data_IF_937609491894
#
_entry.id   IF_937609491894
#
_cell.length_a   1.000
_cell.length_b   1.000
_cell.length_c   1.000
_cell.angle_alpha   90.00
_cell.angle_beta   90.00
_cell.angle_gamma   90.00
#
_symmetry.space_group_name_H-M   'P 1'
#
loop_
_entity.id
_entity.type
_entity.pdbx_description
1 polymer ?
#
# COMPACT_ATOMS: atom_id res chain seq x y z
N UNK A 1 -8.08 -7.19 2.32
CA UNK A 1 -7.23 -7.72 1.41
C UNK A 1 -5.57 -6.90 2.37
N UNK A 2 -4.80 -7.68 2.42
CA UNK A 2 -3.48 -7.32 2.67
C UNK A 2 -2.38 -7.67 1.88
N UNK A 3 -1.76 -6.42 1.68
CA UNK A 3 -0.81 -6.61 0.31
C UNK A 3 0.66 -5.72 1.46
N UNK A 4 1.75 -6.18 0.60
CA UNK A 4 3.11 -5.86 0.58
C UNK A 4 3.54 -4.93 -0.67
N UNK A 5 3.89 -4.02 -0.55
CA UNK A 5 4.33 -2.90 -1.99
C UNK A 5 5.88 -3.49 -2.29
N UNK A 6 5.58 -4.09 -3.70
CA UNK A 6 6.73 -4.71 -4.28
C UNK A 6 7.68 -3.79 -5.09
N UNK A 7 7.05 -2.59 -5.28
CA UNK A 7 8.24 -1.67 -6.20
C UNK A 7 7.94 -0.30 -5.78
N UNK A 8 8.68 0.97 -6.11
CA UNK A 8 9.07 2.42 -5.61
C UNK A 8 9.69 2.56 -4.43
N UNK A 9 9.54 3.70 -4.15
CA UNK A 9 9.84 4.13 -2.77
C UNK A 9 9.61 3.14 -1.90
N UNK A 10 8.46 2.97 -1.50
CA UNK A 10 7.76 2.51 -0.50
C UNK A 10 8.03 0.61 -0.42
N UNK A 11 8.60 0.53 -1.42
CA UNK A 11 9.17 -1.61 -1.16
C UNK A 11 9.15 -2.24 -0.08
N UNK A 12 8.62 -3.20 0.36
CA UNK A 12 8.76 -4.05 1.54
C UNK A 12 7.55 -3.47 2.47
N UNK A 13 6.96 -2.49 2.08
CA UNK A 13 5.74 -1.67 3.26
C UNK A 13 4.94 -2.87 3.06
N UNK A 14 4.11 -3.07 4.76
CA UNK A 14 2.72 -3.79 4.12
C UNK A 14 1.49 -3.29 4.73
N UNK A 15 0.47 -3.14 4.12
CA UNK A 15 -0.67 -2.71 4.83
C UNK A 15 -1.62 -3.38 4.17
N UNK A 16 -3.19 -3.04 4.61
CA UNK A 16 -4.00 -3.65 4.48
C UNK A 16 -4.84 -2.44 3.25
N UNK A 17 -5.17 -3.13 2.16
CA UNK A 17 -6.13 -2.19 1.35
C UNK A 17 -8.05 -1.91 1.86
N UNK A 18 -7.95 -0.53 1.80
CA UNK A 18 -9.01 0.17 2.49
C UNK A 18 -9.94 0.76 1.79
N UNK A 19 -9.75 0.62 0.02
CA UNK A 19 -10.13 1.30 -0.68
C UNK A 19 -9.38 0.72 -2.03
N UNK A 20 -10.23 0.70 -3.21
CA UNK A 20 -9.84 0.52 -4.33
C UNK A 20 -10.45 1.66 -5.37
N UNK A 21 -9.35 2.52 -5.71
CA UNK A 21 -9.83 3.38 -7.38
C UNK A 21 -10.36 2.28 -8.27
N UNK A 22 -10.96 3.29 -8.80
CA UNK A 22 -11.24 2.91 -10.66
C UNK A 22 -10.73 2.69 -11.54
N UNK A 23 -9.42 3.83 -10.99
CA UNK A 23 -8.31 4.19 -11.97
C UNK A 23 -7.01 3.39 -11.89
N UNK A 24 -7.26 1.68 -10.87
CA UNK A 24 -6.53 0.77 -10.53
C UNK A 24 -5.28 1.32 -9.69
N UNK A 25 -5.62 1.90 -8.42
CA UNK A 25 -5.07 2.19 -7.50
C UNK A 25 -5.65 0.99 -6.45
N UNK A 26 -4.59 1.47 -5.21
CA UNK A 26 -5.19 0.91 -4.16
C UNK A 26 -4.90 2.13 -3.05
N UNK A 27 -6.20 2.14 -1.92
CA UNK A 27 -5.75 3.25 -1.17
C UNK A 27 -5.61 2.17 0.54
N UNK A 28 -4.05 2.31 1.19
CA UNK A 28 -3.78 1.47 1.83
C UNK A 28 -3.36 2.28 3.01
N UNK A 29 -3.97 1.52 4.48
CA UNK A 29 -3.40 1.85 5.42
C UNK A 29 -2.07 1.18 5.88
N UNK A 30 -1.03 1.72 6.23
CA UNK A 30 0.17 0.85 6.73
C UNK A 30 -0.17 0.29 8.27
N UNK A 31 0.38 -0.55 7.79
CA UNK A 31 0.52 -1.71 9.19
C UNK A 31 2.01 -1.45 10.17
N UNK A 32 1.86 -0.63 11.34
CA UNK A 32 3.03 0.13 12.03
C UNK A 32 4.29 0.64 11.45
N UNK A 33 3.54 1.76 10.81
CA UNK A 33 4.17 3.19 10.09
C UNK A 33 5.55 3.16 10.75
N UNK A 34 6.49 3.84 10.24
CA UNK A 34 7.66 4.48 10.89
C UNK A 34 7.45 5.81 11.20
N UNK A 35 8.08 6.83 12.01
CA UNK A 35 7.55 7.64 11.76
C UNK A 35 7.82 8.79 10.62
N UNK A 36 8.57 8.61 10.10
CA UNK A 36 8.86 9.18 8.37
C UNK A 36 8.07 8.34 7.52
N UNK A 37 6.80 7.79 7.97
CA UNK A 37 5.96 6.48 6.74
C UNK A 37 4.66 7.21 7.05
N UNK A 38 4.13 7.25 5.72
CA UNK A 38 2.40 7.94 6.15
C UNK A 38 1.59 7.11 6.54
N UNK A 39 0.55 7.17 7.51
CA UNK A 39 -0.31 6.03 7.46
C UNK A 39 -1.15 5.51 6.61
N UNK A 40 -1.58 6.50 5.70
CA UNK A 40 -2.33 5.97 4.37
C UNK A 40 -1.25 6.70 3.13
N UNK A 41 -1.56 5.52 1.95
CA UNK A 41 -0.82 5.65 1.42
C UNK A 41 -1.79 5.32 -0.20
N UNK A 42 -1.87 6.21 -1.00
CA UNK A 42 -2.47 5.31 -2.41
C UNK A 42 -0.83 4.59 -3.79
N UNK A 43 -1.25 3.57 -3.97
CA UNK A 43 -0.19 2.81 -4.65
C UNK A 43 -1.25 2.43 -5.87
N UNK A 44 -0.26 2.15 -6.92
CA UNK A 44 -0.72 1.56 -8.32
C UNK A 44 -1.06 -0.21 -7.62
N UNK A 45 -2.04 -0.68 -8.11
CA UNK A 45 -2.47 -2.02 -7.82
C UNK A 45 -0.92 -2.69 -8.17
N UNK A 46 -0.41 -3.14 -9.49
CA UNK A 46 0.22 -3.42 -10.10
C UNK A 46 2.00 -3.18 -9.27
N UNK A 47 2.11 -2.32 -8.17
CA UNK A 47 2.99 -2.39 -7.37
C UNK A 47 2.85 -2.78 -6.01
N UNK A 48 1.84 -3.89 -6.04
CA UNK A 48 1.10 -4.37 -4.50
C UNK A 48 1.41 -5.95 -4.99
N UNK A 49 1.67 -6.76 -3.91
CA UNK A 49 1.25 -8.18 -3.89
C UNK A 49 0.64 -8.32 -2.82
N UNK A 50 -0.66 -9.32 -3.01
CA UNK A 50 -1.46 -9.82 -2.17
C UNK A 50 -0.50 -10.87 -0.77
N UNK A 51 -0.36 -11.07 0.26
CA UNK A 51 -0.01 -11.44 1.52
C UNK A 51 -1.44 -12.29 1.97
#
# INVERSE_FOLDING_TARGET
MKIEITKGKFKGIRGRVVGVYTDGRYDINVIKPKPTQPKIMVIKINNCREI
#
